data_IF_534579888678
#
_entry.id   IF_534579888678
#
_cell.length_a   1.000
_cell.length_b   1.000
_cell.length_c   1.000
_cell.angle_alpha   90.00
_cell.angle_beta   90.00
_cell.angle_gamma   90.00
#
_symmetry.space_group_name_H-M   'P 1'
#
loop_
_entity.id
_entity.type
_entity.pdbx_description
1 polymer ?
#
# COMPACT_ATOMS: atom_id res chain seq x y z
N UNK A 1 -5.32 10.96 -23.55
CA UNK A 1 -5.39 10.18 -22.30
C UNK A 1 -5.96 8.94 -22.46
N UNK A 2 -5.12 8.17 -21.04
CA UNK A 2 -5.50 6.78 -21.34
C UNK A 2 -6.76 6.32 -21.87
N UNK A 3 -7.88 6.84 -21.31
CA UNK A 3 -9.11 6.25 -21.77
C UNK A 3 -9.35 6.03 -23.46
N UNK A 4 -8.71 7.40 -24.07
CA UNK A 4 -8.76 7.07 -26.03
C UNK A 4 -8.10 6.09 -25.95
N UNK A 5 -7.42 5.43 -25.54
CA UNK A 5 -6.08 4.26 -25.85
C UNK A 5 -7.68 3.42 -25.96
N UNK A 6 -8.03 3.03 -24.96
CA UNK A 6 -8.78 2.11 -24.18
C UNK A 6 -10.27 1.78 -25.76
N UNK A 7 -10.66 3.57 -25.92
CA UNK A 7 -11.22 3.18 -27.00
C UNK A 7 -11.16 2.92 -28.19
N UNK A 8 -9.82 3.29 -28.97
CA UNK A 8 -9.14 2.52 -29.95
C UNK A 8 -9.00 1.41 -30.46
N UNK A 9 -8.62 0.57 -28.72
CA UNK A 9 -8.45 -0.62 -29.15
C UNK A 9 -10.06 -1.06 -29.00
N UNK A 10 -10.88 -1.15 -28.08
CA UNK A 10 -12.43 -1.25 -28.72
C UNK A 10 -12.37 -1.26 -30.02
N UNK A 11 -12.66 -0.15 -30.79
CA UNK A 11 -12.64 -0.33 -31.67
C UNK A 11 -12.13 -1.06 -32.80
N UNK A 12 -10.76 -1.58 -32.32
CA UNK A 12 -10.20 -2.24 -33.36
C UNK A 12 -10.48 -3.82 -33.12
N UNK A 13 -11.04 -3.77 -31.97
CA UNK A 13 -11.68 -5.37 -31.50
C UNK A 13 -13.03 -5.18 -31.94
N UNK A 14 -13.84 -4.57 -32.55
CA UNK A 14 -15.32 -4.50 -32.57
C UNK A 14 -15.32 -5.34 -33.90
N UNK A 15 -15.77 -6.74 -33.93
CA UNK A 15 -16.03 -7.51 -35.67
C UNK A 15 -17.17 -6.54 -35.85
N UNK A 16 -17.59 -6.25 -36.89
CA UNK A 16 -18.43 -5.39 -37.62
C UNK A 16 -19.04 -4.26 -38.38
N UNK A 17 -18.62 -3.15 -37.32
CA UNK A 17 -18.72 -2.08 -37.73
C UNK A 17 -19.63 -1.23 -36.74
N UNK A 18 -20.23 -2.14 -35.78
CA UNK A 18 -20.45 -0.91 -34.63
C UNK A 18 -20.03 -0.58 -33.43
N UNK A 19 -19.69 1.09 -33.49
CA UNK A 19 -19.30 1.55 -32.35
C UNK A 19 -20.11 1.46 -31.06
N UNK A 20 -19.46 0.20 -30.59
CA UNK A 20 -20.16 -0.03 -29.18
C UNK A 20 -19.01 1.55 -27.54
N UNK A 21 -19.92 1.88 -27.45
CA UNK A 21 -19.11 2.29 -25.95
C UNK A 21 -18.87 2.07 -25.18
N UNK A 22 -17.40 2.16 -24.89
CA UNK A 22 -16.79 1.36 -23.22
C UNK A 22 -17.69 1.17 -22.30
N UNK A 23 -18.10 0.49 -22.03
CA UNK A 23 -19.10 -0.26 -20.47
C UNK A 23 -17.83 0.10 -19.18
N UNK A 24 -18.94 -0.05 -18.18
CA UNK A 24 -18.08 0.10 -16.91
C UNK A 24 -17.19 -1.18 -16.40
N UNK A 25 -17.79 -2.32 -16.87
CA UNK A 25 -17.47 -3.48 -17.03
C UNK A 25 -16.25 -4.27 -17.95
N UNK A 26 -16.15 -3.19 -19.29
CA UNK A 26 -15.11 -3.35 -20.51
C UNK A 26 -13.82 -2.88 -20.25
N UNK A 27 -14.38 -1.59 -18.81
CA UNK A 27 -12.46 -1.31 -19.00
C UNK A 27 -11.67 -2.04 -18.19
N UNK A 28 -11.50 -3.15 -17.28
CA UNK A 28 -10.30 -4.03 -16.61
C UNK A 28 -10.47 -5.24 -17.83
N UNK A 29 -10.88 -4.98 -18.74
CA UNK A 29 -10.68 -6.18 -20.04
C UNK A 29 -10.16 -5.58 -20.56
N UNK A 30 -10.01 -4.26 -20.92
CA UNK A 30 -9.42 -3.58 -22.09
C UNK A 30 -8.07 -3.29 -21.58
N UNK A 31 -8.24 -2.74 -20.35
CA UNK A 31 -6.79 -2.88 -19.96
C UNK A 31 -5.97 -3.89 -19.73
N UNK A 32 -6.35 -4.94 -19.64
CA UNK A 32 -5.80 -6.17 -19.42
C UNK A 32 -5.03 -6.53 -20.73
N UNK A 33 -5.79 -6.35 -21.84
CA UNK A 33 -5.54 -6.80 -23.26
C UNK A 33 -4.16 -5.25 -23.34
N UNK A 34 -4.93 -4.68 -23.05
CA UNK A 34 -3.23 -3.44 -23.51
C UNK A 34 -1.92 -3.87 -22.81
N UNK A 35 -2.29 -4.25 -21.75
CA UNK A 35 -0.99 -4.78 -21.00
C UNK A 35 -0.53 -6.19 -21.35
N UNK A 36 -1.14 -6.68 -21.87
CA UNK A 36 -0.48 -8.17 -22.80
C UNK A 36 0.24 -7.96 -23.68
N UNK A 37 0.53 -6.77 -24.32
CA UNK A 37 1.40 -6.11 -25.18
C UNK A 37 3.27 -6.22 -25.02
N UNK A 38 4.16 -6.70 -25.74
CA UNK A 38 5.13 -6.15 -25.41
C UNK A 38 6.22 -5.40 -24.43
N UNK A 39 5.14 -4.16 -24.75
CA UNK A 39 5.50 -2.92 -24.11
C UNK A 39 5.43 -3.22 -22.68
N UNK A 40 4.47 -4.18 -21.75
CA UNK A 40 4.72 -4.60 -20.67
C UNK A 40 5.51 -5.99 -20.56
N UNK A 41 5.44 -5.81 -18.93
CA UNK A 41 6.28 -6.83 -18.55
C UNK A 41 5.07 -8.11 -18.36
N UNK A 42 5.30 -9.50 -18.76
CA UNK A 42 4.33 -10.50 -18.16
C UNK A 42 4.05 -11.13 -16.80
N UNK A 43 3.27 -10.48 -16.28
CA UNK A 43 3.56 -10.77 -14.51
C UNK A 43 3.74 -12.07 -14.32
N UNK A 44 3.57 -13.19 -15.00
CA UNK A 44 3.75 -14.25 -14.24
C UNK A 44 5.51 -14.50 -14.43
N UNK A 45 5.66 -13.92 -15.57
CA UNK A 45 7.40 -14.24 -15.38
C UNK A 45 7.84 -13.03 -14.79
N UNK A 46 7.16 -11.94 -14.06
CA UNK A 46 7.41 -11.49 -13.42
C UNK A 46 7.81 -11.50 -11.63
N UNK A 47 6.78 -12.50 -11.69
CA UNK A 47 6.49 -13.54 -10.24
C UNK A 47 7.50 -14.64 -10.12
N UNK A 48 8.19 -15.25 -11.41
CA UNK A 48 9.70 -15.72 -10.89
C UNK A 48 10.69 -15.34 -10.06
N UNK A 49 10.21 -14.48 -10.20
CA UNK A 49 11.55 -13.26 -9.32
C UNK A 49 10.76 -12.83 -7.93
N UNK A 50 10.15 -13.67 -7.46
CA UNK A 50 9.12 -12.89 -5.93
C UNK A 50 8.97 -14.42 -5.07
N UNK A 51 9.92 -15.34 -5.00
CA UNK A 51 9.10 -16.36 -4.19
C UNK A 51 9.52 -16.22 -2.67
N UNK A 52 8.31 -16.30 -2.18
CA UNK A 52 8.01 -15.76 -0.77
C UNK A 52 8.50 -15.77 0.03
N UNK A 53 9.65 -17.31 0.16
CA UNK A 53 10.19 -17.16 1.46
C UNK A 53 11.65 -16.70 0.72
N UNK A 54 12.00 -16.92 -0.79
CA UNK A 54 13.16 -15.56 -1.03
C UNK A 54 13.01 -13.87 -0.69
N UNK A 55 11.66 -13.49 -1.02
CA UNK A 55 11.23 -12.41 -0.27
C UNK A 55 11.62 -11.99 1.09
N UNK A 56 11.15 -12.92 1.64
CA UNK A 56 11.04 -12.41 3.13
C UNK A 56 12.57 -12.85 3.85
N UNK A 57 13.58 -13.46 3.60
CA UNK A 57 15.45 -14.08 3.10
C UNK A 57 15.74 -12.37 2.75
N UNK A 58 15.15 -11.58 1.75
CA UNK A 58 15.58 -10.25 1.01
C UNK A 58 15.26 -9.09 1.82
N UNK A 59 13.95 -9.17 2.51
CA UNK A 59 13.63 -8.04 3.78
C UNK A 59 14.34 -7.93 5.02
N UNK A 60 15.17 -9.21 5.27
CA UNK A 60 16.50 -9.13 6.25
C UNK A 60 17.17 -8.76 6.10
N UNK A 61 17.75 -8.71 4.81
CA UNK A 61 19.17 -8.35 4.47
C UNK A 61 18.89 -6.70 4.04
N UNK A 62 17.88 -5.98 3.47
CA UNK A 62 17.11 -4.99 2.97
C UNK A 62 16.87 -4.24 4.24
N UNK A 63 16.23 -4.13 4.97
CA UNK A 63 15.62 -3.57 5.88
C UNK A 63 16.66 -3.24 7.12
N UNK A 64 17.51 -4.46 7.39
CA UNK A 64 18.46 -4.49 7.76
C UNK A 64 19.45 -2.87 7.71
N UNK A 65 19.40 -2.74 6.43
CA UNK A 65 20.10 -1.43 6.24
C UNK A 65 19.41 -0.31 6.10
N UNK A 66 18.23 -0.44 5.55
CA UNK A 66 17.04 1.36 5.45
C UNK A 66 16.81 1.24 7.04
N UNK A 67 16.82 0.51 7.59
CA UNK A 67 16.42 0.79 9.57
C UNK A 67 16.99 0.29 10.57
N UNK A 68 17.80 -0.44 9.82
CA UNK A 68 18.76 -0.89 11.13
C UNK A 68 18.00 -1.80 12.03
N UNK A 69 17.29 -2.65 11.46
CA UNK A 69 16.80 -4.01 12.17
C UNK A 69 17.21 -5.54 11.97
N UNK A 70 17.20 -6.29 13.33
CA UNK A 70 17.36 -7.93 12.75
C UNK A 70 16.09 -8.35 12.42
N UNK A 71 15.50 -8.75 11.25
CA UNK A 71 14.21 -10.01 11.23
C UNK A 71 14.97 -11.14 11.24
N UNK A 72 14.51 -11.96 11.60
CA UNK A 72 14.98 -13.62 12.25
C UNK A 72 13.11 -14.22 12.20
N UNK A 73 13.41 -15.29 11.22
CA UNK A 73 12.14 -15.90 11.18
C UNK A 73 11.94 -16.98 12.67
N UNK A 74 11.25 -16.65 13.30
CA UNK A 74 11.24 -17.53 15.11
C UNK A 74 10.36 -18.96 14.71
N UNK A 75 10.90 -19.87 15.23
CA UNK A 75 9.47 -21.13 15.79
C UNK A 75 8.57 -20.92 16.93
N UNK A 76 7.39 -21.28 15.89
CA UNK A 76 6.42 -21.38 17.04
C UNK A 76 6.45 -22.06 17.97
N UNK A 77 5.65 -21.97 18.90
CA UNK A 77 5.82 -22.53 20.19
C UNK A 77 4.29 -23.27 19.98
N UNK A 78 3.92 -24.56 21.22
CA UNK A 78 2.72 -25.46 21.01
C UNK A 78 1.97 -24.48 21.56
N UNK A 79 0.43 -24.34 20.93
CA UNK A 79 -0.57 -23.42 21.01
C UNK A 79 -0.44 -21.66 20.68
N UNK A 80 0.97 -21.48 20.10
CA UNK A 80 0.90 -19.83 19.52
C UNK A 80 0.34 -19.70 18.27
N UNK A 81 0.01 -20.69 17.27
CA UNK A 81 -0.56 -20.56 16.19
C UNK A 81 -2.35 -20.89 15.83
N UNK A 82 -2.49 -19.98 15.69
CA UNK A 82 -4.16 -20.17 14.94
C UNK A 82 -4.19 -21.22 14.33
N UNK A 83 -3.44 -21.72 12.94
CA UNK A 83 -3.26 -22.56 11.54
C UNK A 83 -2.21 -23.36 11.37
N UNK A 84 -1.98 -23.80 12.48
CA UNK A 84 -0.37 -24.19 12.55
C UNK A 84 0.99 -23.65 11.80
N UNK A 85 1.31 -24.67 11.10
CA UNK A 85 2.96 -24.00 10.23
C UNK A 85 2.62 -22.87 8.92
N UNK A 86 1.16 -22.95 8.89
CA UNK A 86 0.53 -21.99 7.65
C UNK A 86 1.16 -20.32 8.63
N UNK A 87 1.32 -20.50 9.59
CA UNK A 87 1.18 -19.45 9.79
C UNK A 87 3.10 -19.16 10.05
N UNK A 88 3.75 -18.49 10.00
CA UNK A 88 5.37 -17.96 10.31
C UNK A 88 5.26 -16.88 10.84
N UNK A 89 6.30 -16.79 12.05
CA UNK A 89 6.79 -15.76 13.43
C UNK A 89 8.22 -15.09 12.58
N UNK A 90 8.24 -13.92 12.56
CA UNK A 90 8.87 -12.73 12.44
C UNK A 90 9.57 -12.21 14.23
N UNK A 91 10.59 -12.38 14.20
CA UNK A 91 11.19 -11.36 15.33
C UNK A 91 11.75 -10.61 14.98
N UNK A 92 11.76 -9.21 15.03
CA UNK A 92 12.00 -7.87 14.63
C UNK A 92 12.66 -7.05 15.81
N UNK A 93 14.11 -6.95 15.58
CA UNK A 93 14.98 -6.63 17.24
C UNK A 93 15.53 -5.16 16.55
N UNK A 94 15.70 -4.27 17.13
CA UNK A 94 16.90 -2.99 17.07
C UNK A 94 18.10 -3.38 17.99
N UNK A 95 19.36 -3.78 17.09
CA UNK A 95 20.87 -3.61 17.78
C UNK A 95 21.13 -2.89 18.62
N UNK A 96 21.77 -3.02 19.88
CA UNK A 96 21.94 -2.17 21.02
C UNK A 96 21.10 -1.70 21.85
N UNK A 97 19.31 -1.86 21.72
CA UNK A 97 18.67 -1.37 22.14
C UNK A 97 17.57 -2.69 22.49
N UNK A 98 16.47 -2.05 23.75
CA UNK A 98 15.21 -3.01 24.22
C UNK A 98 13.67 -3.34 23.39
N UNK A 99 14.16 -2.70 22.08
CA UNK A 99 13.29 -2.95 21.13
C UNK A 99 12.96 -3.84 20.26
N UNK A 100 11.72 -5.13 20.65
CA UNK A 100 11.49 -6.14 19.94
C UNK A 100 10.11 -6.17 19.66
N UNK A 101 9.92 -7.19 19.06
CA UNK A 101 8.33 -6.92 18.31
C UNK A 101 8.32 -8.55 17.24
N UNK A 102 7.08 -8.69 17.64
CA UNK A 102 6.63 -10.21 16.83
C UNK A 102 5.82 -9.84 15.84
N UNK A 103 5.75 -10.47 14.22
CA UNK A 103 4.81 -10.14 13.63
C UNK A 103 4.75 -11.65 13.21
N UNK A 104 3.16 -12.46 13.31
CA UNK A 104 2.53 -13.13 12.35
C UNK A 104 2.32 -13.15 11.25
N UNK A 105 2.27 -13.92 9.92
CA UNK A 105 2.59 -13.67 8.93
C UNK A 105 1.70 -15.12 8.42
N UNK A 106 0.20 -14.45 8.35
CA UNK A 106 -0.71 -15.04 7.17
C UNK A 106 -1.04 -15.16 6.32
N UNK A 107 -0.36 -15.67 5.23
CA UNK A 107 -0.23 -14.84 3.59
C UNK A 107 -0.94 -16.06 3.02
N UNK A 108 -1.37 -17.14 3.57
CA UNK A 108 -2.16 -18.19 2.54
C UNK A 108 -3.39 -18.26 2.78
N UNK A 109 -4.14 -18.45 1.50
CA UNK A 109 -5.65 -18.41 1.49
C UNK A 109 -6.33 -19.59 2.45
N UNK A 110 -7.34 -19.36 2.76
CA UNK A 110 -8.06 -21.04 2.76
C UNK A 110 -9.65 -20.22 3.71
N UNK A 111 -10.35 -21.30 3.58
CA UNK A 111 -11.99 -21.06 4.38
C UNK A 111 -11.98 -19.89 5.27
N UNK A 112 -12.85 -19.27 5.43
CA UNK A 112 -12.91 -18.71 6.55
C UNK A 112 -11.84 -18.04 7.15
N UNK A 113 -10.83 -17.62 6.13
CA UNK A 113 -10.54 -16.21 6.49
C UNK A 113 -10.20 -15.19 6.25
N UNK A 114 -9.90 -14.18 6.46
CA UNK A 114 -10.21 -12.69 6.13
C UNK A 114 -9.75 -12.43 4.98
N UNK A 115 -10.45 -11.80 4.09
CA UNK A 115 -10.31 -12.04 2.26
C UNK A 115 -9.41 -11.00 1.40
N UNK A 116 -9.06 -9.86 2.57
CA UNK A 116 -8.65 -8.44 2.19
C UNK A 116 -7.22 -9.07 3.24
N UNK A 117 -5.93 -8.07 2.60
CA UNK A 117 -4.60 -7.96 3.08
C UNK A 117 -4.95 -6.80 4.16
N UNK A 118 -4.47 -7.11 5.42
CA UNK A 118 -4.49 -6.19 6.85
C UNK A 118 -3.49 -6.30 7.50
N UNK A 119 -3.19 -5.61 8.71
CA UNK A 119 -2.31 -5.59 9.57
C UNK A 119 -3.45 -5.48 11.03
N UNK A 120 -2.89 -6.34 11.90
CA UNK A 120 -4.05 -6.12 13.28
C UNK A 120 -2.98 -6.66 14.47
N UNK A 121 -3.01 -5.27 15.08
CA UNK A 121 -2.68 -5.51 16.68
C UNK A 121 -3.46 -6.47 17.49
N UNK A 122 -2.29 -7.21 18.01
CA UNK A 122 -2.51 -8.15 18.51
C UNK A 122 -2.40 -7.83 20.05
N UNK A 123 -0.72 -7.09 20.53
CA UNK A 123 -0.44 -6.82 21.49
C UNK A 123 0.55 -5.45 21.06
N UNK A 124 -0.10 -3.97 21.70
CA UNK A 124 0.79 -2.64 21.47
C UNK A 124 1.68 -2.69 22.08
N UNK A 125 3.04 -2.51 21.46
CA UNK A 125 4.20 -1.54 22.42
C UNK A 125 4.15 -0.35 22.99
N UNK A 126 4.91 -0.60 23.82
CA UNK A 126 4.60 0.86 24.46
C UNK A 126 5.87 0.75 26.33
N UNK A 127 6.47 1.37 26.48
CA UNK A 127 7.47 1.63 27.28
C UNK A 127 6.43 2.43 28.45
N UNK A 128 6.36 2.09 29.81
CA UNK A 128 6.29 2.47 30.95
C UNK A 128 7.20 3.85 31.42
N UNK A 129 5.98 5.13 31.90
CA UNK A 129 7.37 6.01 32.32
C UNK A 129 8.09 5.33 33.73
N UNK A 130 9.40 6.42 33.57
CA UNK A 130 10.17 5.61 35.30
C UNK A 130 11.26 4.66 34.61
N UNK A 131 11.07 4.44 33.21
CA UNK A 131 12.70 3.29 32.71
C UNK A 131 11.83 2.22 33.24
N UNK A 132 10.86 1.37 33.08
CA UNK A 132 9.93 0.57 32.90
C UNK A 132 10.66 -0.32 31.85
N UNK A 133 10.00 -1.63 31.97
CA UNK A 133 10.47 -3.07 30.67
C UNK A 133 9.25 -2.35 29.62
N UNK A 134 10.01 -2.48 28.54
CA UNK A 134 9.01 -2.33 27.42
C UNK A 134 8.17 -2.97 26.86
N UNK A 135 6.86 -3.13 26.95
CA UNK A 135 6.11 -4.22 26.51
C UNK A 135 5.88 -4.77 25.05
N UNK A 136 6.88 -5.81 24.55
CA UNK A 136 6.91 -6.30 23.21
C UNK A 136 5.63 -5.97 22.33
N UNK A 137 5.51 -5.25 21.17
CA UNK A 137 4.50 -5.06 20.24
C UNK A 137 4.32 -7.10 19.82
N UNK A 138 3.00 -7.13 19.44
CA UNK A 138 2.88 -8.63 18.69
C UNK A 138 1.32 -8.13 17.72
N UNK A 139 1.50 -8.29 16.21
CA UNK A 139 0.87 -7.94 15.24
C UNK A 139 0.83 -9.29 14.16
N UNK A 140 -0.70 -9.21 13.60
CA UNK A 140 -1.34 -10.24 12.85
C UNK A 140 -0.98 -9.92 11.33
N UNK A 141 0.10 -10.15 10.55
CA UNK A 141 0.10 -9.29 8.74
C UNK A 141 -1.06 -10.56 7.88
N UNK A 142 -2.04 -10.40 7.79
CA UNK A 142 -2.58 -10.79 6.70
C UNK A 142 -3.02 -10.70 5.36
N UNK A 143 -2.49 -11.67 4.71
CA UNK A 143 -2.64 -11.34 2.90
C UNK A 143 -3.07 -12.62 2.36
N UNK A 144 -3.50 -13.03 1.16
CA UNK A 144 -4.26 -14.06 0.59
C UNK A 144 -3.19 -14.56 -0.72
N UNK A 145 -2.19 -14.75 -0.45
CA UNK A 145 -1.00 -15.24 -1.52
C UNK A 145 -1.38 -16.63 -2.28
N UNK A 146 -2.22 -16.83 -3.11
CA UNK A 146 -1.93 -18.03 -3.90
C UNK A 146 -1.03 -18.86 -4.45
N UNK A 147 -0.77 -19.89 -4.14
CA UNK A 147 0.03 -20.57 -5.00
C UNK A 147 -0.16 -20.34 -6.67
N UNK A 148 0.53 -20.22 -7.67
CA UNK A 148 0.59 -20.56 -9.21
C UNK A 148 0.81 -22.03 -9.71
N UNK A 149 -0.20 -22.03 -10.62
CA UNK A 149 -0.33 -23.75 -11.51
C UNK A 149 1.03 -24.00 -11.82
N UNK A 150 1.93 -23.12 -12.14
CA UNK A 150 3.17 -23.48 -12.57
C UNK A 150 4.44 -23.90 -11.35
N UNK A 151 4.19 -23.26 -10.26
CA UNK A 151 4.76 -23.96 -9.41
C UNK A 151 4.40 -24.09 -7.96
N UNK A 152 5.19 -25.11 -7.45
CA UNK A 152 4.95 -25.42 -5.74
C UNK A 152 5.26 -24.35 -4.79
N UNK A 153 6.44 -23.55 -5.12
CA UNK A 153 6.21 -22.51 -4.45
C UNK A 153 5.24 -21.24 -4.45
N UNK A 154 5.06 -20.77 -3.57
CA UNK A 154 4.20 -19.37 -3.19
C UNK A 154 5.00 -18.37 -4.35
N UNK A 155 4.83 -17.50 -5.78
CA UNK A 155 4.93 -16.74 -5.96
C UNK A 155 4.40 -15.36 -5.59
N UNK A 156 4.85 -14.57 -5.49
CA UNK A 156 4.19 -13.20 -5.33
C UNK A 156 3.91 -12.35 -7.23
N UNK A 157 3.18 -12.31 -7.54
CA UNK A 157 3.32 -11.34 -8.14
C UNK A 157 3.68 -9.43 -8.13
N UNK A 158 3.72 -8.60 -8.86
CA UNK A 158 4.62 -7.48 -8.19
C UNK A 158 3.19 -6.25 -7.65
N UNK A 159 2.03 -6.39 -7.80
CA UNK A 159 1.20 -6.08 -7.02
C UNK A 159 0.77 -6.60 -5.56
N UNK A 160 0.74 -8.12 -5.33
CA UNK A 160 1.31 -9.17 -4.37
C UNK A 160 2.15 -8.23 -3.41
N UNK A 161 3.48 -8.16 -3.75
CA UNK A 161 4.61 -7.90 -3.49
C UNK A 161 4.44 -6.33 -2.84
N UNK A 162 3.64 -5.54 -3.45
CA UNK A 162 3.73 -4.02 -3.22
C UNK A 162 2.49 -4.02 -2.10
N UNK A 163 1.26 -4.79 -2.07
CA UNK A 163 0.59 -4.91 -1.23
C UNK A 163 1.11 -5.70 0.40
N UNK A 164 2.19 -6.45 0.01
CA UNK A 164 2.92 -7.11 1.03
C UNK A 164 3.87 -6.45 1.87
N UNK A 165 4.54 -5.15 1.32
CA UNK A 165 5.18 -4.29 1.79
C UNK A 165 4.35 -3.27 2.39
N UNK A 166 3.02 -2.52 1.97
CA UNK A 166 1.92 -1.66 2.34
C UNK A 166 1.73 -2.32 4.00
N UNK A 167 1.16 -3.58 3.62
CA UNK A 167 0.95 -4.19 5.33
C UNK A 167 2.16 -4.31 6.18
N UNK A 168 3.16 -4.52 5.79
CA UNK A 168 4.52 -4.56 6.49
C UNK A 168 4.96 -3.55 7.00
N UNK A 169 4.56 -2.07 6.56
CA UNK A 169 4.73 -1.15 7.08
C UNK A 169 4.00 -0.72 7.92
N UNK A 170 2.79 -1.26 8.01
CA UNK A 170 2.20 -0.89 9.11
C UNK A 170 2.62 -1.95 10.20
N UNK A 171 2.94 -2.98 10.09
CA UNK A 171 3.93 -3.93 10.75
C UNK A 171 4.63 -3.49 11.60
N UNK A 172 5.46 -2.75 10.84
CA UNK A 172 7.32 -1.68 10.96
C UNK A 172 6.41 -0.88 11.95
N UNK A 173 5.63 0.04 11.72
CA UNK A 173 5.27 1.04 12.47
C UNK A 173 4.84 0.93 14.06
N UNK A 174 3.76 -0.47 14.13
CA UNK A 174 3.23 -0.94 15.39
C UNK A 174 4.83 -1.88 16.38
N UNK A 175 5.49 -1.85 15.45
CA UNK A 175 6.35 -2.71 15.75
C UNK A 175 7.86 -1.93 16.75
N UNK A 176 7.92 -0.76 15.74
CA UNK A 176 9.19 0.00 16.30
C UNK A 176 8.78 1.27 17.10
N UNK A 177 7.73 1.59 17.10
CA UNK A 177 6.75 2.76 17.29
C UNK A 177 7.25 2.54 19.23
N UNK A 178 7.83 4.04 19.96
CA UNK A 178 8.38 4.10 21.27
C UNK A 178 7.08 5.01 22.03
N UNK A 179 5.90 4.75 21.86
CA UNK A 179 5.36 5.32 22.48
C UNK A 179 5.39 5.12 24.52
N UNK A 180 4.56 5.99 25.46
CA UNK A 180 4.52 5.85 26.63
C UNK A 180 2.92 5.10 27.08
N UNK A 181 2.34 5.70 25.69
CA UNK A 181 0.71 4.94 26.15
C UNK A 181 0.85 4.27 24.82
N UNK A 182 -0.17 2.96 25.17
CA UNK A 182 -0.72 1.94 24.10
C UNK A 182 -1.32 2.35 23.35
N UNK A 183 -1.95 3.37 23.59
CA UNK A 183 -3.49 3.18 22.75
C UNK A 183 -2.59 4.96 22.04
N UNK A 184 -1.57 5.26 21.75
CA UNK A 184 -0.56 5.81 20.67
C UNK A 184 0.40 5.23 19.95
N UNK A 185 0.32 3.87 20.63
CA UNK A 185 1.00 2.70 19.75
C UNK A 185 0.83 2.88 18.11
N UNK A 186 2.25 2.75 17.30
CA UNK A 186 2.14 2.38 16.22
C UNK A 186 1.23 2.61 14.89
N UNK A 187 0.13 2.13 14.58
CA UNK A 187 -1.09 3.16 13.80
C UNK A 187 -2.14 3.45 14.07
N UNK A 188 -2.08 3.44 15.66
CA UNK A 188 -3.39 4.20 16.53
C UNK A 188 -3.25 6.11 16.76
N UNK A 189 -2.75 6.62 15.56
CA UNK A 189 -2.87 7.74 15.15
C UNK A 189 -3.73 8.63 14.60
N UNK A 190 -4.02 9.62 14.00
CA UNK A 190 -4.68 10.43 12.66
C UNK A 190 -4.96 9.36 11.89
N UNK A 191 -5.84 9.35 11.14
CA UNK A 191 -6.55 8.63 10.05
C UNK A 191 -5.59 8.46 8.89
N UNK A 192 -5.67 10.01 8.22
CA UNK A 192 -4.94 10.67 7.55
C UNK A 192 -3.19 10.74 7.09
N UNK A 193 -3.01 10.44 8.54
CA UNK A 193 -1.42 10.03 8.40
C UNK A 193 -1.18 8.47 8.68
N UNK A 194 -1.91 7.51 8.77
CA UNK A 194 -1.59 6.07 9.34
C UNK A 194 -1.46 5.41 8.34
N UNK A 195 -1.72 6.13 6.74
CA UNK A 195 -1.44 5.69 5.56
C UNK A 195 -0.34 5.86 5.05
N UNK A 196 0.76 7.24 5.69
CA UNK A 196 1.90 7.49 5.50
C UNK A 196 2.90 6.74 5.25
N UNK A 197 3.66 5.84 6.08
CA UNK A 197 4.41 4.95 6.36
C UNK A 197 3.97 3.96 5.60
N UNK A 198 2.83 3.37 5.36
CA UNK A 198 3.20 1.72 4.36
C UNK A 198 2.72 2.17 3.08
N UNK A 199 2.30 3.69 2.47
CA UNK A 199 2.64 3.96 1.13
C UNK A 199 3.79 4.67 1.16
N UNK A 200 4.94 4.64 1.47
CA UNK A 200 6.25 4.88 1.34
C UNK A 200 6.96 3.47 1.14
N UNK A 201 6.41 2.05 1.95
CA UNK A 201 7.06 0.63 2.38
C UNK A 201 6.72 0.28 0.49
N UNK A 202 5.13 1.04 -0.25
CA UNK A 202 5.13 0.38 -1.07
C UNK A 202 6.38 0.58 -2.40
N UNK A 203 7.22 2.08 -2.45
CA UNK A 203 8.14 2.39 -3.20
C UNK A 203 9.21 1.49 -3.13
N UNK A 204 9.51 0.88 -2.18
CA UNK A 204 10.57 -0.33 -2.22
C UNK A 204 10.20 -1.60 -3.01
N UNK A 205 8.67 -1.68 -3.42
CA UNK A 205 8.66 -2.67 -4.47
C UNK A 205 8.51 -2.52 -5.61
N UNK A 206 9.15 -0.90 -6.22
CA UNK A 206 9.31 -0.21 -7.74
C UNK A 206 10.94 0.53 -7.49
N UNK A 207 11.57 0.31 -6.57
CA UNK A 207 12.80 0.64 -6.56
C UNK A 207 14.25 -0.46 -6.94
N UNK A 208 14.79 0.27 -7.85
CA UNK A 208 15.71 -1.07 -8.03
C UNK A 208 17.06 -1.88 -7.14
N UNK A 209 17.11 -0.95 -6.28
CA UNK A 209 18.09 -1.30 -5.45
C UNK A 209 17.48 -1.91 -4.45
N UNK A 210 16.22 -1.82 -3.49
CA UNK A 210 15.47 -2.44 -2.96
C UNK A 210 14.99 -3.65 -3.75
N UNK A 211 14.39 -3.92 -4.74
CA UNK A 211 14.33 -5.17 -6.04
C UNK A 211 16.02 -6.17 -6.07
N UNK A 212 17.02 -5.36 -5.89
CA UNK A 212 17.98 -6.41 -5.92
C UNK A 212 17.89 -7.62 -5.01
N UNK A 213 17.81 -7.13 -3.14
CA UNK A 213 17.23 -7.26 -2.55
C UNK A 213 15.89 -9.11 -2.60
N UNK A 214 14.97 -8.19 -2.68
CA UNK A 214 13.80 -8.82 -2.82
C UNK A 214 13.61 -9.75 -3.95
N UNK A 215 14.14 -9.40 -4.88
CA UNK A 215 13.64 -10.53 -6.13
C UNK A 215 15.08 -11.21 -6.67
N UNK A 216 14.78 -12.65 -6.54
CA UNK A 216 15.64 -13.43 -7.13
C UNK A 216 14.75 -14.84 -7.47
N UNK A 217 15.22 -15.53 -8.87
CA UNK A 217 14.61 -16.10 -9.39
C UNK A 217 14.42 -17.16 -8.80
N UNK A 218 13.27 -17.68 -8.64
CA UNK A 218 12.83 -19.14 -8.01
C UNK A 218 13.39 -20.80 -8.22
N UNK A 219 14.18 -20.75 -8.91
CA UNK A 219 15.31 -21.84 -9.79
C UNK A 219 16.33 -21.48 -9.99
N UNK A 220 16.32 -20.53 -10.80
CA UNK A 220 18.38 -19.91 -10.81
C UNK A 220 18.96 -19.27 -9.59
N UNK A 221 18.08 -18.42 -8.99
CA UNK A 221 18.76 -17.58 -7.92
C UNK A 221 19.22 -16.24 -8.53
N UNK A 222 19.34 -16.07 -9.90
CA UNK A 222 19.25 -14.67 -10.31
C UNK A 222 18.55 -13.29 -10.21
N UNK A 223 19.08 -12.36 -10.34
CA UNK A 223 18.59 -11.51 -9.95
C UNK A 223 17.54 -10.97 -11.06
N UNK A 224 16.63 -9.87 -11.08
CA UNK A 224 15.94 -9.50 -12.24
C UNK A 224 16.66 -8.90 -12.93
N UNK A 225 16.52 -9.02 -14.68
CA UNK A 225 16.75 -8.53 -15.61
C UNK A 225 16.86 -7.30 -15.62
N UNK A 226 17.92 -6.34 -15.80
CA UNK A 226 17.64 -4.17 -16.04
C UNK A 226 16.41 -3.96 -16.83
N UNK A 227 16.67 -5.14 -17.92
CA UNK A 227 15.57 -5.34 -18.93
C UNK A 227 13.90 -4.92 -18.76
N UNK A 228 13.88 -6.26 -17.66
CA UNK A 228 12.61 -6.75 -17.09
C UNK A 228 12.08 -5.08 -16.03
N UNK A 229 12.89 -5.03 -15.64
CA UNK A 229 13.01 -3.99 -14.11
C UNK A 229 12.57 -2.53 -14.94
N UNK A 230 13.35 -2.23 -16.13
CA UNK A 230 12.52 -0.75 -16.97
C UNK A 230 11.07 -1.24 -17.30
N UNK A 231 10.97 -2.26 -18.03
CA UNK A 231 9.47 -2.26 -18.12
C UNK A 231 8.86 -2.84 -16.95
N UNK A 232 8.91 -3.19 -16.12
CA UNK A 232 7.68 -3.09 -14.85
C UNK A 232 7.99 -1.83 -14.54
N UNK A 233 9.15 -0.45 -14.38
CA UNK A 233 8.68 0.85 -13.86
C UNK A 233 7.38 1.61 -15.04
N UNK A 234 7.76 1.58 -15.82
CA UNK A 234 6.87 1.53 -17.05
C UNK A 234 5.70 1.17 -16.56
N UNK A 235 5.52 0.35 -16.53
CA UNK A 235 3.84 -0.24 -16.16
C UNK A 235 3.36 0.32 -15.06
N UNK A 236 3.92 0.86 -14.12
CA UNK A 236 3.34 1.93 -13.02
C UNK A 236 2.80 2.96 -13.44
N UNK A 237 3.25 3.61 -14.74
CA UNK A 237 1.97 4.97 -15.29
C UNK A 237 1.49 4.12 -16.06
N UNK A 238 1.39 3.21 -16.23
CA UNK A 238 0.06 2.70 -16.99
C UNK A 238 -1.52 2.47 -16.00
N UNK A 239 -2.07 3.81 -17.25
CA UNK A 239 -3.51 3.77 -16.53
C UNK A 239 -3.57 4.51 -15.32
N UNK A 240 -2.76 5.08 -14.34
CA UNK A 240 -2.50 5.90 -13.16
C UNK A 240 -3.59 7.13 -12.84
N UNK A 241 -3.89 7.35 -14.53
CA UNK A 241 -4.41 8.61 -14.45
C UNK A 241 -5.98 7.90 -13.78
N UNK A 242 -6.67 6.93 -14.40
CA UNK A 242 -8.15 6.53 -14.40
C UNK A 242 -8.13 5.92 -13.04
N UNK A 243 -6.70 5.08 -12.35
CA UNK A 243 -6.60 5.08 -11.03
C UNK A 243 -6.92 5.89 -10.31
N UNK A 244 -6.44 7.40 -10.24
CA UNK A 244 -6.28 8.36 -9.57
C UNK A 244 -7.82 9.13 -9.36
N UNK A 245 -8.41 8.70 -10.95
CA UNK A 245 -9.87 9.30 -10.97
C UNK A 245 -10.73 8.47 -10.43
N UNK A 246 -10.67 6.95 -10.30
CA UNK A 246 -11.61 5.86 -9.13
C UNK A 246 -11.41 6.78 -7.94
N UNK A 247 -10.14 7.08 -7.56
CA UNK A 247 -9.94 6.62 -5.76
C UNK A 247 -10.42 8.23 -5.99
N UNK A 248 -10.55 9.48 -6.58
CA UNK A 248 -11.11 10.78 -6.14
C UNK A 248 -12.49 10.22 -5.86
N UNK A 249 -13.39 9.73 -7.03
CA UNK A 249 -14.69 9.24 -6.86
C UNK A 249 -15.20 8.86 -5.76
N UNK A 250 -14.09 7.27 -5.66
CA UNK A 250 -14.69 6.78 -3.39
C UNK A 250 -14.37 8.24 -2.61
N UNK A 251 -13.60 9.01 -2.73
CA UNK A 251 -12.80 9.49 -1.79
C UNK A 251 -14.16 10.48 -1.68
N UNK A 252 -14.86 11.25 -2.54
CA UNK A 252 -15.97 11.97 -2.97
C UNK A 252 -17.54 11.58 -2.28
N UNK A 253 -17.47 10.58 -2.68
CA UNK A 253 -18.80 9.67 -2.60
C UNK A 253 -18.74 9.35 -0.95
N UNK A 254 -17.58 8.78 -0.26
CA UNK A 254 -17.25 9.13 0.87
C UNK A 254 -17.87 10.00 2.32
N UNK A 255 -16.82 11.08 1.63
CA UNK A 255 -17.55 12.36 2.09
C UNK A 255 -18.75 12.84 2.43
N UNK A 256 -19.52 12.61 0.67
CA UNK A 256 -20.86 13.22 0.77
C UNK A 256 -21.88 12.23 1.64
N UNK A 257 -21.54 11.04 1.59
CA UNK A 257 -22.44 10.15 2.33
C UNK A 257 -22.71 10.35 3.85
N UNK A 258 -21.42 10.98 4.47
CA UNK A 258 -21.23 11.19 5.47
C UNK A 258 -21.50 12.62 6.18
N UNK A 259 -21.99 13.91 4.99
CA UNK A 259 -22.00 15.47 5.07
C UNK A 259 -23.41 15.64 6.12
N UNK A 260 -23.80 14.67 6.12
CA UNK A 260 -25.74 14.62 7.23
C UNK A 260 -26.44 15.56 5.76
N UNK A 261 -26.27 15.63 4.62
CA UNK A 261 -27.02 16.05 3.69
C UNK A 261 -27.46 15.18 2.80
N UNK A 262 -27.78 14.06 3.35
CA UNK A 262 -28.03 12.70 2.06
C UNK A 262 -28.74 11.72 3.14
N UNK A 263 -30.00 11.66 2.68
CA UNK A 263 -30.71 10.41 3.54
C UNK A 263 -30.34 9.36 3.54
N UNK A 264 -29.34 8.62 3.89
CA UNK A 264 -28.44 7.19 3.73
C UNK A 264 -29.42 5.88 4.48
N UNK A 265 -30.75 6.31 4.21
CA UNK A 265 -31.78 4.91 4.91
C UNK A 265 -32.02 4.65 3.34
N UNK A 266 -32.27 5.31 2.18
CA UNK A 266 -32.68 6.03 1.01
C UNK A 266 -31.48 5.02 0.07
N UNK A 267 -31.75 3.98 -0.49
CA UNK A 267 -30.57 3.31 -0.67
C UNK A 267 -30.52 3.57 -2.75
N UNK A 268 -31.88 3.98 -2.80
CA UNK A 268 -31.86 5.04 -4.54
C UNK A 268 -31.11 6.10 -4.25
N UNK A 269 -31.12 7.23 -3.74
CA UNK A 269 -30.68 8.44 -3.33
C UNK A 269 -29.14 8.20 -3.44
N UNK A 270 -28.84 7.30 -2.21
CA UNK A 270 -27.08 6.81 -2.37
C UNK A 270 -26.56 6.51 -3.80
N UNK A 271 -27.43 5.87 -4.47
CA UNK A 271 -26.92 5.44 -6.17
C UNK A 271 -26.98 6.28 -7.03
N UNK A 272 -27.80 6.95 -7.17
CA UNK A 272 -28.23 8.03 -8.07
C UNK A 272 -26.68 9.51 -7.75
N UNK A 273 -26.94 9.81 -6.29
CA UNK A 273 -25.17 10.06 -5.88
C UNK A 273 -23.85 9.74 -6.20
N UNK A 274 -23.79 8.22 -5.98
CA UNK A 274 -22.64 7.59 -6.88
C UNK A 274 -22.57 7.73 -8.46
N UNK A 275 -23.57 7.62 -9.13
CA UNK A 275 -23.86 8.37 -10.32
C UNK A 275 -23.67 9.61 -11.44
N UNK A 276 -24.07 10.71 -10.04
CA UNK A 276 -23.78 11.67 -10.45
C UNK A 276 -21.89 11.67 -10.51
N UNK A 277 -21.53 11.92 -8.78
CA UNK A 277 -20.12 12.52 -8.66
C UNK A 277 -19.44 10.77 -9.83
N UNK A 278 -19.78 9.60 -10.38
CA UNK A 278 -19.22 8.93 -10.89
C UNK A 278 -18.97 9.81 -12.70
N UNK A 279 -20.33 10.02 -12.82
CA UNK A 279 -20.10 10.61 -13.95
C UNK A 279 -19.19 12.15 -14.27
N UNK A 280 -19.36 13.02 -13.23
CA UNK A 280 -18.42 14.33 -13.17
C UNK A 280 -16.97 13.88 -13.16
N UNK A 281 -16.57 13.23 -12.35
CA UNK A 281 -15.22 12.83 -11.90
C UNK A 281 -14.41 11.56 -11.98
N UNK A 282 -15.30 10.76 -13.49
CA UNK A 282 -15.02 9.86 -13.59
C UNK A 282 -14.96 9.71 -15.21
N UNK A 283 -13.81 9.26 -16.38
CA UNK A 283 -14.15 8.85 -17.95
C UNK A 283 -14.66 7.57 -17.20
N UNK A 284 -14.86 6.26 -17.00
CA UNK A 284 -15.14 5.40 -16.72
C UNK A 284 -16.67 5.96 -16.36
N UNK A 285 -17.61 5.45 -17.65
CA UNK A 285 -19.10 5.76 -17.41
C UNK A 285 -19.68 4.84 -16.35
N UNK A 286 -20.67 5.59 -15.09
CA UNK A 286 -21.88 4.91 -14.71
C UNK A 286 -22.97 4.12 -15.12
N UNK A 287 -23.33 3.14 -15.14
CA UNK A 287 -24.44 2.03 -15.71
C UNK A 287 -25.60 2.44 -15.28
N UNK A 288 -26.46 2.65 -15.65
CA UNK A 288 -27.95 3.15 -15.41
C UNK A 288 -28.01 1.42 -14.65
N UNK A 289 -28.16 1.71 -13.61
CA UNK A 289 -28.86 0.73 -12.20
C UNK A 289 -27.91 -0.47 -11.80
N UNK A 290 -26.66 0.22 -11.88
CA UNK A 290 -25.44 -0.52 -10.93
C UNK A 290 -25.51 0.54 -9.82
N UNK A 291 -25.19 -0.30 -8.77
CA UNK A 291 -24.78 0.00 -7.11
C UNK A 291 -23.94 -0.74 -6.59
N UNK A 292 -22.52 -0.33 -7.40
CA UNK A 292 -21.62 -0.58 -6.83
C UNK A 292 -21.28 -0.28 -5.33
N UNK A 293 -21.71 1.00 -5.11
CA UNK A 293 -21.57 1.47 -4.19
C UNK A 293 -21.86 0.68 -2.67
N UNK A 294 -23.07 -0.06 -2.64
CA UNK A 294 -23.29 -1.03 -1.59
C UNK A 294 -22.38 -1.99 -1.75
N UNK A 295 -21.64 -2.01 -2.22
CA UNK A 295 -20.14 -3.47 -1.74
C UNK A 295 -19.13 -2.45 -1.46
N UNK A 296 -18.86 -1.00 -1.22
CA UNK A 296 -18.27 -0.32 -0.96
C UNK A 296 -17.93 -0.54 0.21
N UNK A 297 -17.41 -1.62 0.91
CA UNK A 297 -17.33 -1.16 2.78
C UNK A 297 -16.28 -0.65 3.51
N UNK A 298 -15.83 0.43 2.83
CA UNK A 298 -14.71 1.17 3.02
C UNK A 298 -15.85 2.52 3.94
N UNK A 299 -17.23 2.88 3.47
CA UNK A 299 -17.66 3.82 4.07
C UNK A 299 -18.15 3.32 5.26
N UNK A 300 -18.39 2.01 5.74
CA UNK A 300 -18.75 1.68 7.03
C UNK A 300 -17.48 1.69 8.09
N UNK A 301 -16.41 1.27 7.85
CA UNK A 301 -15.16 1.02 8.63
C UNK A 301 -14.06 2.30 8.40
N UNK A 302 -13.83 3.12 7.18
CA UNK A 302 -13.09 4.15 6.75
C UNK A 302 -14.39 5.57 6.42
N UNK A 303 -15.12 5.26 7.32
CA UNK A 303 -16.01 6.76 7.07
C UNK A 303 -15.56 7.67 7.50
N UNK A 304 -15.68 8.83 6.23
CA UNK A 304 -15.46 10.23 6.25
C UNK A 304 -13.50 10.43 5.98
N UNK A 305 -13.65 9.00 6.13
CA UNK A 305 -12.02 9.27 6.07
C UNK A 305 -11.20 8.65 5.21
N UNK A 306 -12.01 7.92 4.09
CA UNK A 306 -11.45 7.42 2.42
C UNK A 306 -10.31 8.22 1.58
N UNK A 307 -10.85 9.56 1.60
CA UNK A 307 -9.72 10.32 1.09
C UNK A 307 -8.15 10.14 1.30
N UNK A 308 -8.23 9.75 3.07
CA UNK A 308 -6.75 9.57 3.47
C UNK A 308 -5.53 8.66 2.70
N UNK A 309 -5.91 8.01 1.98
CA UNK A 309 -5.56 6.93 1.05
C UNK A 309 -5.14 8.12 0.05
N UNK A 310 -5.51 8.78 -0.84
CA UNK A 310 -4.84 9.61 -1.60
C UNK A 310 -3.77 11.17 -1.09
N UNK A 311 -3.92 11.34 -0.27
CA UNK A 311 -4.09 12.44 0.78
C UNK A 311 -2.37 11.80 1.32
N UNK A 312 -2.14 10.35 1.88
CA UNK A 312 -0.89 9.66 2.29
C UNK A 312 -0.05 9.71 0.78
N UNK A 313 -1.05 8.91 -0.20
CA UNK A 313 -0.12 9.01 -1.26
C UNK A 313 0.94 10.42 -1.94
N UNK A 314 0.92 11.34 -1.78
CA UNK A 314 0.78 12.63 -2.24
C UNK A 314 1.78 13.27 -1.06
N UNK A 315 1.84 12.70 0.34
CA UNK A 315 2.62 12.78 1.43
C UNK A 315 4.13 11.87 0.77
N UNK A 316 3.45 10.70 0.87
CA UNK A 316 4.41 9.79 0.44
C UNK A 316 5.50 9.57 -0.56
N UNK A 317 4.97 10.58 -1.62
CA UNK A 317 5.50 10.58 -3.04
C UNK A 317 6.45 11.70 -2.84
N UNK A 318 6.21 12.82 -1.91
CA UNK A 318 7.24 14.07 -1.54
C UNK A 318 8.26 13.38 -0.54
N UNK A 319 7.62 12.76 0.58
CA UNK A 319 8.88 12.01 1.10
C UNK A 319 9.74 11.13 0.41
N UNK A 320 9.44 10.25 -0.27
CA UNK A 320 10.37 9.05 -1.27
C UNK A 320 10.95 9.84 -2.48
N UNK A 321 10.74 11.14 -2.91
CA UNK A 321 11.47 11.80 -4.07
C UNK A 321 12.61 12.44 -3.42
N UNK A 322 12.44 13.29 -2.04
CA UNK A 322 13.73 14.10 -1.08
C UNK A 322 14.23 13.12 -0.39
N UNK A 323 13.95 12.06 0.00
CA UNK A 323 14.65 11.23 1.02
C UNK A 323 15.28 9.97 0.19
N UNK A 324 14.76 9.24 -0.84
CA UNK A 324 14.77 7.85 -1.29
C UNK A 324 15.98 7.75 -2.55
N UNK A 325 15.50 9.11 -2.92
CA UNK A 325 15.63 8.78 -4.73
C UNK A 325 17.79 8.97 -4.42
N UNK A 326 18.06 8.74 -5.63
CA UNK A 326 19.59 9.04 -5.92
C UNK A 326 20.79 8.65 -4.74
N UNK A 327 20.72 7.02 -4.66
CA UNK A 327 21.36 6.43 -3.88
C UNK A 327 21.49 6.60 -2.23
N UNK A 328 20.48 7.40 -1.89
CA UNK A 328 19.98 7.63 -0.61
C UNK A 328 19.29 6.59 0.17
N UNK A 329 19.33 5.25 -0.14
CA UNK A 329 18.86 3.82 0.29
C UNK A 329 19.57 3.79 0.99
N UNK A 330 19.85 3.52 1.99
CA UNK A 330 20.93 3.14 3.22
C UNK A 330 21.81 3.79 3.98
N UNK A 331 21.88 5.43 3.59
CA UNK A 331 23.00 6.50 4.01
C UNK A 331 22.02 7.13 4.89
N UNK A 332 20.97 6.95 5.00
CA UNK A 332 19.75 7.89 6.18
C UNK A 332 18.74 7.04 6.42
N UNK A 333 18.58 6.03 5.70
CA UNK A 333 17.23 5.25 6.08
C UNK A 333 16.27 5.12 7.56
N UNK A 334 17.25 4.69 8.16
CA UNK A 334 16.90 4.20 9.53
C UNK A 334 16.37 5.83 10.68
N UNK A 335 17.44 6.76 9.82
CA UNK A 335 17.13 7.92 11.30
C UNK A 335 15.93 8.48 10.57
N UNK A 336 15.33 8.48 9.01
CA UNK A 336 14.58 8.96 8.69
C UNK A 336 13.38 7.89 8.90
N UNK A 337 13.04 6.97 8.26
CA UNK A 337 11.94 5.98 8.48
C UNK A 337 11.71 5.78 10.21
N UNK A 338 12.53 5.10 10.50
CA UNK A 338 12.83 4.39 11.76
C UNK A 338 12.46 5.56 13.10
N UNK A 339 13.29 6.64 12.92
CA UNK A 339 13.63 7.97 14.09
C UNK A 339 12.81 9.10 13.94
N UNK A 340 12.55 9.10 12.75
CA UNK A 340 11.71 10.68 12.74
C UNK A 340 10.36 10.16 12.13
N UNK A 341 10.37 9.00 11.84
CA UNK A 341 8.35 8.47 12.24
C UNK A 341 7.65 7.71 12.22
N UNK A 342 8.27 6.05 11.91
CA UNK A 342 7.69 4.87 13.36
C UNK A 342 7.55 5.06 14.42
N UNK A 343 8.86 5.33 14.74
CA UNK A 343 8.83 5.46 16.28
C UNK A 343 7.70 6.18 17.83
N UNK A 344 7.21 7.51 16.57
CA UNK A 344 6.41 8.15 17.57
C UNK A 344 4.87 7.40 17.73
N UNK A 345 4.80 6.47 16.87
CA UNK A 345 3.21 6.08 16.76
C UNK A 345 2.18 7.36 16.48
N UNK A 346 1.30 7.42 16.97
CA UNK A 346 0.08 8.56 17.43
C UNK A 346 0.34 9.59 18.36
N UNK A 347 2.02 9.29 18.93
CA UNK A 347 2.32 10.09 20.24
C UNK A 347 2.49 12.07 19.85
N UNK A 348 2.64 12.30 18.48
CA UNK A 348 2.61 13.19 17.78
C UNK A 348 2.34 13.78 16.99
N UNK A 349 1.90 14.80 17.12
CA UNK A 349 1.39 16.11 15.43
C UNK A 349 1.58 14.89 14.83
N UNK A 350 0.78 14.87 13.37
CA UNK A 350 1.40 14.39 12.00
C UNK A 350 1.85 15.75 11.23
N UNK A 351 1.48 16.96 11.65
CA UNK A 351 2.73 17.67 10.88
C UNK A 351 3.79 18.24 11.75
N UNK A 352 4.27 18.08 12.85
CA UNK A 352 5.36 17.85 13.53
C UNK A 352 6.27 17.14 12.89
N UNK A 353 5.48 15.66 12.77
CA UNK A 353 6.24 14.37 12.10
C UNK A 353 7.04 14.54 11.14
N UNK A 354 5.97 15.22 10.17
CA UNK A 354 6.41 15.17 8.25
C UNK A 354 6.76 16.72 8.27
N UNK A 355 6.58 17.75 8.85
CA UNK A 355 8.25 18.78 9.28
C UNK A 355 9.41 18.26 9.63
N UNK A 356 10.01 16.88 10.71
CA UNK A 356 11.14 16.64 11.20
C UNK A 356 11.98 15.70 10.12
N UNK A 357 11.01 14.86 9.16
CA UNK A 357 11.53 14.53 7.56
C UNK A 357 11.76 15.08 6.76
N UNK A 358 10.63 16.37 5.98
CA UNK A 358 10.68 17.04 4.93
C UNK A 358 11.81 18.13 5.32
N UNK A 359 11.74 18.60 6.56
CA UNK A 359 12.18 20.23 6.95
C UNK A 359 11.76 21.25 7.41
N UNK A 360 11.70 22.12 7.97
CA UNK A 360 10.95 23.59 8.72
C UNK A 360 10.35 23.87 7.03
N UNK A 361 9.33 24.13 6.96
CA UNK A 361 8.41 25.21 6.14
C UNK A 361 8.04 24.44 5.02
N UNK A 362 7.78 22.88 4.80
CA UNK A 362 8.10 22.32 3.90
C UNK A 362 6.71 22.14 3.36
N UNK A 363 5.55 22.14 4.46
CA UNK A 363 4.28 21.82 4.67
C UNK A 363 3.64 22.95 4.24
N UNK A 364 2.38 22.56 2.84
CA UNK A 364 1.62 23.86 2.91
C UNK A 364 0.25 23.31 3.96
N UNK A 365 0.30 24.93 4.74
CA UNK A 365 -1.22 25.10 5.92
C UNK A 365 -1.81 25.31 5.39
N UNK A 366 -3.37 25.55 5.96
CA UNK A 366 -4.52 25.75 5.60
C UNK A 366 -4.69 27.11 6.84
N UNK A 367 -5.40 27.99 7.13
CA UNK A 367 -5.18 28.82 7.60
C UNK A 367 -5.71 28.36 9.36
N UNK A 368 -6.50 27.00 9.20
CA UNK A 368 -7.12 26.38 10.55
C UNK A 368 -5.77 25.69 11.38
N UNK A 369 -4.23 25.74 10.79
CA UNK A 369 -3.22 24.96 10.91
C UNK A 369 -3.09 23.09 10.32
N UNK A 370 -4.46 23.08 9.17
CA UNK A 370 -4.16 21.89 8.45
C UNK A 370 -3.59 21.37 7.28
N UNK A 371 -3.17 20.59 7.01
CA UNK A 371 -1.81 20.24 6.12
C UNK A 371 -2.38 20.03 4.84
N UNK A 372 -2.32 20.80 3.85
CA UNK A 372 -2.24 20.14 2.48
C UNK A 372 -1.72 20.01 1.67
N UNK A 373 -1.63 18.42 1.05
CA UNK A 373 -0.86 17.42 0.48
C UNK A 373 -0.88 17.99 -0.98
N UNK A 374 0.63 18.43 -1.18
CA UNK A 374 0.58 19.09 -2.61
C UNK A 374 0.72 17.45 -3.44
N UNK A 375 0.09 17.46 -4.24
CA UNK A 375 0.10 16.38 -5.15
C UNK A 375 0.81 16.63 -6.82
N UNK A 376 2.08 17.53 -6.73
CA UNK A 376 2.41 17.78 -7.66
C UNK A 376 4.18 16.72 -7.77
N UNK A 377 4.06 15.91 -6.80
CA UNK A 377 4.84 15.17 -6.83
C UNK A 377 4.26 13.80 -6.82
N UNK A 378 3.09 13.66 -6.72
CA UNK A 378 2.41 12.24 -7.29
C UNK A 378 2.06 12.43 -8.60
N UNK A 379 1.27 14.00 -9.20
CA UNK A 379 1.67 13.56 -10.47
C UNK A 379 2.79 13.55 -11.45
N UNK A 380 4.24 14.24 -10.99
CA UNK A 380 4.99 13.98 -11.66
C UNK A 380 5.40 12.84 -11.84
N UNK A 381 5.44 11.76 -10.97
CA UNK A 381 5.78 10.28 -10.88
C UNK A 381 5.09 9.34 -11.73
N UNK A 382 3.64 10.35 -12.05
CA UNK A 382 3.24 9.29 -13.53
C UNK A 382 2.84 10.24 -14.85
N UNK A 383 3.61 11.15 -14.80
CA UNK A 383 4.06 12.23 -15.87
C UNK A 383 2.60 12.75 -16.20
N UNK A 384 1.68 13.22 -15.37
CA UNK A 384 0.42 13.71 -15.13
C UNK A 384 0.86 15.21 -14.62
N UNK A 385 2.10 15.62 -14.63
CA UNK A 385 1.87 17.41 -14.24
C UNK A 385 2.36 18.19 -15.57
N UNK A 386 1.73 18.98 -15.78
CA UNK A 386 2.09 19.89 -16.86
C UNK A 386 3.05 21.10 -16.81
#
# INVERSE_FOLDING_TARGET
>A
GEFKMLEKLQKQNASGGREEKIRGWDVLHLMRQMRATDDYPDINTVAQYFPLDGVLKGMNEFFGKVLGVEIAVDSLIPGESWCGEAIKKLRVTVPGTDTEGIIYLDLIPRQGKFPHAAHFVIRCGHRQKSGGTRQTASVALVCNFAAKSFSRETLLTHQELETFLHEFGHAMHSVLSDTEFQHLSGTRGAMDYVEVPSHVFEYFAWDANALHFLGRHYQTGEAIPAALLRKLKQSKRAFAAMDLQQQIVYALLDLELHSNQIDVENSSEISKLASEIQSEHSFIPSEPGSSWELRFGHTVGYGSSYYSYLYAKCLSAKIWQQEFTNDKIGQGGCTILRDKMLKYGGSRDPAHILENVLGPNTLEKSFDGGVYPNSSHLLKEFDLAK
#
